data_IF_046892341384
#
_entry.id   IF_046892341384
#
_cell.length_a   1.000
_cell.length_b   1.000
_cell.length_c   1.000
_cell.angle_alpha   90.00
_cell.angle_beta   90.00
_cell.angle_gamma   90.00
#
_symmetry.space_group_name_H-M   'P 1'
#
loop_
_entity.id
_entity.type
_entity.pdbx_description
1 polymer ?
#
# COMPACT_ATOMS: atom_id res chain seq x y z
N UNK A 1 36.79 36.30 -2.52
CA UNK A 1 35.93 36.35 -4.16
C UNK A 1 35.88 37.86 -4.47
N UNK A 2 36.64 38.15 -5.48
CA UNK A 2 36.36 39.65 -6.08
C UNK A 2 35.06 39.75 -6.64
N UNK A 3 34.60 41.11 -6.60
CA UNK A 3 33.48 41.94 -6.88
C UNK A 3 32.82 41.25 -8.39
N UNK A 4 34.06 41.55 -9.22
CA UNK A 4 33.42 40.89 -10.76
C UNK A 4 32.79 39.76 -10.48
N UNK A 5 33.78 38.63 -10.10
CA UNK A 5 32.92 37.33 -10.37
C UNK A 5 31.61 37.21 -9.09
N UNK A 6 31.21 37.62 -8.11
CA UNK A 6 30.05 37.90 -7.18
C UNK A 6 29.05 38.34 -8.22
N UNK A 7 29.21 39.90 -8.93
CA UNK A 7 28.63 40.57 -9.80
C UNK A 7 27.95 39.37 -11.17
N UNK A 8 28.69 39.02 -11.48
CA UNK A 8 28.86 37.90 -12.73
C UNK A 8 28.42 36.89 -12.58
N UNK A 9 28.04 36.15 -11.32
CA UNK A 9 27.06 35.37 -10.85
C UNK A 9 25.68 35.88 -10.47
N UNK A 10 25.56 36.76 -9.82
CA UNK A 10 24.66 37.66 -9.64
C UNK A 10 23.22 37.88 -11.21
N UNK A 11 24.29 38.23 -12.04
CA UNK A 11 23.60 38.56 -13.28
C UNK A 11 23.35 37.27 -14.10
N UNK A 12 23.76 36.14 -13.76
CA UNK A 12 23.53 35.07 -14.37
C UNK A 12 21.84 34.40 -14.07
N UNK A 13 22.21 34.57 -12.30
CA UNK A 13 21.13 34.42 -11.60
C UNK A 13 19.83 35.27 -11.94
N UNK A 14 19.87 36.64 -12.53
CA UNK A 14 18.94 37.06 -13.09
C UNK A 14 18.40 36.38 -14.23
N UNK A 15 19.22 36.89 -15.04
CA UNK A 15 18.56 36.83 -16.47
C UNK A 15 18.21 35.08 -16.52
N UNK A 16 18.35 33.67 -15.45
CA UNK A 16 17.88 33.05 -15.79
C UNK A 16 16.47 32.53 -15.26
N UNK A 17 16.14 33.74 -13.97
CA UNK A 17 14.93 33.65 -13.18
C UNK A 17 13.58 34.51 -14.11
N UNK A 18 14.45 35.67 -14.47
CA UNK A 18 13.76 35.93 -15.73
C UNK A 18 13.17 35.64 -17.38
N UNK A 19 13.89 34.52 -17.67
CA UNK A 19 13.78 33.83 -18.76
C UNK A 19 12.80 32.67 -18.26
N UNK A 20 13.03 31.93 -16.96
CA UNK A 20 11.87 30.90 -16.41
C UNK A 20 10.74 31.57 -15.85
N UNK A 21 10.41 32.67 -15.27
CA UNK A 21 9.13 33.13 -14.60
C UNK A 21 8.61 34.41 -14.44
N UNK A 22 9.22 34.83 -16.03
CA UNK A 22 9.29 36.20 -16.28
C UNK A 22 9.20 37.53 -15.37
N UNK A 23 9.43 37.21 -14.47
CA UNK A 23 10.05 38.23 -13.17
C UNK A 23 10.87 38.18 -12.16
N UNK A 24 11.30 39.19 -11.42
CA UNK A 24 12.45 39.08 -10.79
C UNK A 24 12.46 39.46 -9.93
N UNK A 25 12.38 38.99 -8.48
CA UNK A 25 12.21 39.98 -6.88
C UNK A 25 14.06 39.94 -6.87
N UNK A 26 14.28 40.86 -5.70
CA UNK A 26 15.50 40.66 -4.66
C UNK A 26 15.55 39.52 -3.72
N UNK A 27 14.56 39.15 -3.74
CA UNK A 27 14.87 37.84 -2.72
C UNK A 27 14.99 36.78 -3.28
N UNK A 28 14.05 36.13 -4.88
CA UNK A 28 14.11 35.66 -5.58
C UNK A 28 16.32 35.25 -5.74
N UNK A 29 16.41 36.70 -6.17
CA UNK A 29 17.85 37.09 -6.66
C UNK A 29 19.41 36.54 -5.74
N UNK A 30 18.33 37.23 -3.94
CA UNK A 30 19.65 36.56 -2.94
C UNK A 30 19.74 35.15 -2.81
N UNK A 31 18.05 34.50 -3.13
CA UNK A 31 17.75 33.44 -2.68
C UNK A 31 18.50 32.32 -3.56
N UNK A 32 18.91 32.56 -4.97
CA UNK A 32 19.47 32.01 -5.78
C UNK A 32 21.16 32.06 -5.63
N UNK A 33 21.53 33.06 -5.70
CA UNK A 33 22.73 33.70 -5.10
C UNK A 33 23.63 32.85 -3.82
N UNK A 34 22.68 32.80 -3.00
CA UNK A 34 22.91 32.07 -1.87
C UNK A 34 22.82 30.09 -1.51
N UNK A 35 22.43 30.26 -2.69
CA UNK A 35 21.76 28.59 -2.90
C UNK A 35 21.16 27.79 -2.44
N UNK A 36 20.30 29.14 -1.44
CA UNK A 36 18.77 28.97 -0.46
C UNK A 36 18.09 28.82 -2.27
N UNK A 37 17.94 28.10 -2.59
CA UNK A 37 16.83 27.68 -3.53
C UNK A 37 15.36 27.67 -2.81
N UNK A 38 14.65 28.90 -3.62
CA UNK A 38 13.54 28.24 -3.78
C UNK A 38 13.16 27.18 -3.98
N UNK A 39 13.24 25.68 -3.34
CA UNK A 39 13.01 24.77 -3.93
C UNK A 39 11.22 24.78 -4.43
N UNK A 40 11.08 25.42 -5.40
CA UNK A 40 9.69 25.42 -5.48
C UNK A 40 9.52 24.13 -6.26
N UNK A 41 8.54 23.61 -6.02
CA UNK A 41 7.86 22.14 -6.58
C UNK A 41 9.17 20.99 -6.37
N UNK A 42 9.04 20.90 -5.50
CA UNK A 42 10.28 19.59 -4.67
C UNK A 42 9.34 18.54 -4.78
N UNK A 43 9.63 16.73 -5.14
CA UNK A 43 8.76 16.27 -4.81
C UNK A 43 8.50 15.31 -3.39
N UNK A 44 9.77 15.71 -2.81
CA UNK A 44 9.27 14.95 -1.49
C UNK A 44 8.22 16.06 -0.80
N UNK A 45 8.65 17.27 -0.66
CA UNK A 45 7.77 18.24 -0.03
C UNK A 45 6.34 17.72 -0.05
N UNK A 46 5.98 17.66 -1.43
CA UNK A 46 4.56 17.34 -2.20
C UNK A 46 4.39 16.43 -1.92
N UNK A 47 5.11 14.92 -1.84
CA UNK A 47 4.96 14.02 -1.22
C UNK A 47 4.50 13.83 0.11
N UNK A 48 5.17 14.74 1.46
CA UNK A 48 4.93 14.75 2.33
C UNK A 48 3.46 15.60 2.56
N UNK A 49 3.06 16.23 1.47
CA UNK A 49 1.82 17.03 1.89
C UNK A 49 0.34 15.96 1.35
N UNK A 50 1.09 15.25 0.59
CA UNK A 50 0.10 14.07 0.08
C UNK A 50 -0.59 12.92 0.90
N UNK A 51 0.65 12.70 1.60
CA UNK A 51 1.11 11.88 3.02
C UNK A 51 -0.21 12.23 4.02
N UNK A 52 0.22 13.66 4.10
CA UNK A 52 -0.76 14.25 5.58
C UNK A 52 -2.10 14.65 4.87
N UNK A 53 -2.37 14.72 3.70
CA UNK A 53 -3.78 14.91 3.01
C UNK A 53 -4.57 13.25 3.07
N UNK A 54 -3.55 12.00 3.32
CA UNK A 54 -3.79 11.29 3.29
C UNK A 54 -4.50 10.27 4.59
N UNK A 55 -3.32 11.01 5.73
CA UNK A 55 -3.78 10.37 6.64
C UNK A 55 -5.00 11.28 7.38
N UNK A 56 -4.90 12.14 7.11
CA UNK A 56 -6.64 13.06 7.44
C UNK A 56 -7.85 12.03 6.63
N UNK A 57 -7.33 11.50 6.08
CA UNK A 57 -8.42 10.94 4.93
C UNK A 57 -8.61 9.09 5.77
N UNK A 58 -7.70 9.23 6.22
CA UNK A 58 -7.38 7.85 7.31
C UNK A 58 -8.50 8.32 8.59
N UNK A 59 -8.11 9.04 9.07
CA UNK A 59 -8.92 9.50 10.61
C UNK A 59 -10.75 9.59 10.10
N UNK A 60 -10.78 10.27 8.93
CA UNK A 60 -12.26 10.50 8.29
C UNK A 60 -12.93 8.54 8.22
N UNK A 61 -11.72 8.04 8.04
CA UNK A 61 -12.50 6.49 7.60
C UNK A 61 -12.85 6.49 5.89
N UNK A 62 -12.44 7.48 5.64
CA UNK A 62 -12.63 7.71 4.12
C UNK A 62 -11.22 6.66 2.63
N UNK A 63 -10.49 6.48 3.86
CA UNK A 63 -9.45 5.60 3.15
C UNK A 63 -8.51 4.74 4.46
N UNK A 64 -8.21 3.47 3.43
CA UNK A 64 -7.57 2.31 3.88
C UNK A 64 -6.44 2.87 4.95
N UNK A 65 -5.59 3.07 6.23
CA UNK A 65 -4.60 2.78 6.93
C UNK A 65 -3.51 2.22 6.22
N UNK A 66 -3.83 0.83 5.63
CA UNK A 66 -2.69 -0.03 4.65
C UNK A 66 -2.51 0.77 3.28
N UNK A 67 -3.43 1.56 2.94
CA UNK A 67 -2.74 2.54 1.79
C UNK A 67 -1.46 3.77 2.44
N UNK A 68 -2.57 4.25 3.20
CA UNK A 68 -1.34 5.34 3.76
C UNK A 68 -0.36 5.05 4.07
N UNK A 69 -0.22 3.52 5.14
CA UNK A 69 1.47 2.93 5.20
C UNK A 69 2.58 2.70 3.76
N UNK A 70 1.56 2.37 3.20
CA UNK A 70 2.49 2.10 1.45
C UNK A 70 3.08 3.47 1.09
N UNK A 71 1.97 4.12 0.91
CA UNK A 71 3.11 5.78 0.68
C UNK A 71 3.83 6.24 1.30
N UNK A 72 3.85 6.15 2.66
CA UNK A 72 4.89 6.42 3.58
C UNK A 72 6.22 5.53 3.68
N UNK A 73 5.36 4.45 3.35
CA UNK A 73 6.61 3.52 2.54
C UNK A 73 8.20 4.03 1.66
N UNK A 74 6.91 3.94 0.33
CA UNK A 74 7.34 4.85 -0.62
C UNK A 74 8.25 6.21 -0.55
N UNK A 75 7.65 7.10 0.06
CA UNK A 75 8.39 8.46 0.90
C UNK A 75 9.37 8.03 1.10
N UNK A 76 9.78 7.04 2.34
CA UNK A 76 10.87 6.86 3.13
C UNK A 76 12.19 6.59 2.24
N UNK A 77 11.68 5.83 1.06
CA UNK A 77 12.40 4.48 0.43
C UNK A 77 13.13 6.24 -0.51
N UNK A 78 12.40 6.78 -0.90
CA UNK A 78 12.93 7.70 -2.17
C UNK A 78 13.90 8.57 -1.58
N UNK A 79 13.41 8.93 -0.47
CA UNK A 79 14.07 9.85 0.64
C UNK A 79 15.59 9.49 1.09
N UNK A 80 15.54 7.78 1.70
CA UNK A 80 16.72 7.56 1.69
C UNK A 80 17.79 7.27 0.65
N UNK A 81 17.17 6.72 -0.78
CA UNK A 81 17.67 7.15 -1.91
C UNK A 81 17.93 8.26 -2.63
N UNK A 82 17.83 9.94 -2.17
CA UNK A 82 18.19 10.82 -2.32
C UNK A 82 19.27 11.13 -1.54
N UNK A 83 19.24 11.00 -0.14
CA UNK A 83 19.80 11.19 0.25
C UNK A 83 21.31 10.14 0.31
N UNK A 84 21.31 8.63 0.10
CA UNK A 84 22.44 7.95 0.58
C UNK A 84 22.90 7.73 -1.46
N UNK A 85 22.24 7.81 -2.02
CA UNK A 85 22.73 7.80 -3.48
C UNK A 85 23.03 9.14 -4.24
N UNK A 86 22.07 10.64 -3.83
CA UNK A 86 22.47 11.13 -4.86
C UNK A 86 22.95 12.44 -4.03
N UNK A 87 23.15 12.31 -2.24
CA UNK A 87 23.76 13.65 -1.74
C UNK A 87 22.28 14.76 -1.66
N UNK A 88 21.49 14.38 -1.39
CA UNK A 88 20.44 15.58 -1.50
C UNK A 88 18.77 15.03 -0.46
N UNK A 89 18.51 16.33 0.37
CA UNK A 89 17.20 16.21 0.92
C UNK A 89 16.12 16.27 0.08
N UNK A 90 15.95 16.88 -0.97
CA UNK A 90 14.76 16.50 -1.70
C UNK A 90 15.28 17.12 -3.48
N UNK A 91 14.69 16.77 -4.38
CA UNK A 91 14.78 17.06 -5.36
C UNK A 91 13.65 18.10 -6.38
N UNK A 92 13.97 18.46 -6.94
CA UNK A 92 12.65 19.10 -7.68
C UNK A 92 12.46 18.39 -9.09
N UNK A 93 11.10 18.75 -9.63
CA UNK A 93 10.27 17.67 -10.32
C UNK A 93 11.21 17.75 -11.72
N UNK A 94 11.63 19.45 -12.23
CA UNK A 94 12.36 19.21 -13.22
C UNK A 94 13.91 18.40 -12.98
N UNK A 95 14.29 17.73 -12.32
CA UNK A 95 15.64 17.47 -12.17
C UNK A 95 15.10 15.81 -12.24
N UNK A 96 14.19 15.43 -12.21
CA UNK A 96 13.54 13.86 -12.28
C UNK A 96 13.65 13.38 -13.56
N UNK A 97 14.50 13.24 -13.79
CA UNK A 97 14.77 12.09 -15.00
C UNK A 97 14.64 10.97 -15.48
N UNK A 98 14.59 10.15 -16.32
CA UNK A 98 15.07 8.79 -16.68
C UNK A 98 15.53 7.90 -15.84
N UNK A 99 17.10 8.28 -16.09
CA UNK A 99 18.28 7.86 -15.41
C UNK A 99 18.18 7.48 -13.51
N UNK A 100 17.24 8.81 -13.18
CA UNK A 100 16.88 8.61 -11.69
C UNK A 100 15.80 8.08 -11.50
N UNK A 101 14.60 7.46 -12.04
CA UNK A 101 13.94 6.40 -11.71
C UNK A 101 14.70 5.22 -12.01
N UNK A 102 15.10 4.74 -13.07
CA UNK A 102 16.17 3.85 -13.21
C UNK A 102 16.94 3.54 -12.15
N UNK A 103 17.51 4.43 -11.81
CA UNK A 103 18.69 4.20 -10.24
C UNK A 103 17.86 4.15 -8.77
N UNK A 104 16.39 4.53 -9.25
CA UNK A 104 15.51 4.46 -7.91
C UNK A 104 15.21 2.76 -7.90
N UNK A 105 14.87 2.21 -9.33
CA UNK A 105 14.29 0.85 -9.57
C UNK A 105 15.65 0.05 -9.45
N UNK A 106 16.60 0.32 -10.11
CA UNK A 106 17.87 -0.71 -9.71
C UNK A 106 18.08 -0.55 -7.61
N UNK A 107 18.01 0.28 -6.96
CA UNK A 107 18.35 0.93 -5.98
C UNK A 107 17.58 -0.10 -4.82
N UNK A 108 15.92 0.01 -5.65
CA UNK A 108 14.79 -1.04 -4.83
C UNK A 108 15.03 -2.47 -4.92
N UNK A 109 15.45 -3.35 -5.76
CA UNK A 109 15.66 -4.24 -6.57
C UNK A 109 16.70 -5.22 -5.92
N UNK A 110 18.46 -4.19 -6.28
CA UNK A 110 19.45 -4.29 -5.76
C UNK A 110 19.24 -4.42 -4.18
N UNK A 111 19.45 -3.27 -3.50
CA UNK A 111 19.82 -3.46 -2.13
C UNK A 111 18.58 -3.39 -1.42
N UNK A 112 17.46 -3.34 -1.24
CA UNK A 112 16.23 -3.32 -0.48
C UNK A 112 15.53 -4.65 -1.13
N UNK A 113 15.94 -5.55 -2.28
CA UNK A 113 15.52 -6.86 -2.36
C UNK A 113 14.02 -7.27 -2.83
N UNK A 114 13.19 -5.96 -3.25
CA UNK A 114 12.43 -5.98 -3.57
C UNK A 114 11.59 -6.88 -5.09
N UNK A 115 10.48 -7.73 -4.80
CA UNK A 115 9.88 -8.10 -6.31
C UNK A 115 9.77 -7.37 -6.86
N UNK A 116 9.27 -7.45 -8.36
CA UNK A 116 8.78 -6.40 -9.56
C UNK A 116 7.30 -6.16 -9.10
N UNK A 117 6.22 -7.06 -8.36
CA UNK A 117 4.89 -6.57 -7.93
C UNK A 117 5.05 -5.80 -6.78
N UNK A 118 5.86 -5.40 -6.06
CA UNK A 118 6.21 -4.50 -4.91
C UNK A 118 6.87 -3.45 -5.73
N UNK A 119 7.28 -3.08 -6.94
CA UNK A 119 7.97 -2.15 -7.25
C UNK A 119 7.26 -1.78 -8.43
N UNK A 120 6.19 -2.23 -8.62
CA UNK A 120 5.24 -1.39 -9.49
C UNK A 120 4.09 -0.68 -8.60
N UNK A 121 4.27 -1.59 -7.47
CA UNK A 121 3.30 -0.73 -6.29
C UNK A 121 3.82 0.63 -5.72
N UNK A 122 5.43 0.72 -5.81
CA UNK A 122 6.26 1.64 -5.36
C UNK A 122 6.45 2.64 -6.07
N UNK A 123 6.35 2.43 -7.39
CA UNK A 123 5.99 3.14 -8.45
C UNK A 123 5.41 4.25 -8.53
N UNK A 124 3.41 3.88 -7.97
CA UNK A 124 2.57 4.68 -8.43
C UNK A 124 2.30 5.77 -7.77
N UNK A 125 2.95 5.95 -6.52
CA UNK A 125 2.56 7.16 -6.12
C UNK A 125 3.74 8.32 -6.59
N UNK A 126 4.71 8.02 -7.28
CA UNK A 126 5.82 8.89 -7.77
C UNK A 126 4.98 9.28 -9.50
N UNK A 127 4.83 8.06 -9.55
CA UNK A 127 3.67 8.42 -11.33
C UNK A 127 2.90 9.56 -10.90
N UNK A 128 2.28 9.39 -9.77
CA UNK A 128 0.69 10.12 -9.78
C UNK A 128 1.28 11.77 -9.01
N UNK A 129 2.27 11.95 -8.20
CA UNK A 129 2.91 13.58 -8.14
C UNK A 129 3.43 13.46 -9.62
N UNK A 130 4.40 12.90 -9.85
CA UNK A 130 4.73 13.66 -11.68
C UNK A 130 3.86 13.68 -12.82
N UNK A 131 2.61 13.24 -13.24
CA UNK A 131 1.45 13.44 -13.82
C UNK A 131 0.84 14.75 -13.23
N UNK A 132 0.32 14.65 -12.02
CA UNK A 132 0.06 16.00 -11.54
C UNK A 132 0.86 17.18 -11.49
N UNK A 133 2.21 17.17 -11.39
CA UNK A 133 2.72 17.99 -11.60
C UNK A 133 3.43 18.50 -13.30
N UNK A 134 3.23 17.47 -13.74
CA UNK A 134 3.42 17.49 -15.51
C UNK A 134 1.71 18.88 -16.05
N UNK A 135 0.89 18.21 -15.37
CA UNK A 135 -0.30 18.50 -15.68
C UNK A 135 -0.92 20.27 -15.34
N UNK A 136 0.05 20.55 -14.25
CA UNK A 136 0.48 22.01 -13.68
C UNK A 136 1.13 22.64 -14.92
N UNK A 137 2.09 21.99 -15.47
CA UNK A 137 3.29 22.67 -16.21
C UNK A 137 4.40 22.83 -15.48
N UNK A 138 4.53 22.10 -14.50
CA UNK A 138 5.62 22.18 -13.79
C UNK A 138 7.17 21.55 -14.36
N UNK A 139 6.68 20.84 -14.75
CA UNK A 139 7.41 19.78 -16.03
C UNK A 139 7.19 19.74 -17.37
N UNK A 140 7.98 19.48 -18.23
CA UNK A 140 7.64 19.69 -19.52
C UNK A 140 7.15 18.61 -20.09
N UNK A 141 8.01 17.65 -19.71
CA UNK A 141 7.89 15.90 -20.09
C UNK A 141 7.73 15.26 -19.39
N UNK A 142 7.12 14.12 -19.90
CA UNK A 142 7.06 12.82 -18.46
C UNK A 142 8.07 12.11 -18.28
N UNK A 143 8.67 12.33 -17.19
CA UNK A 143 10.08 11.62 -16.65
C UNK A 143 9.72 10.04 -16.74
N UNK A 144 8.64 9.25 -16.60
CA UNK A 144 7.90 8.29 -16.79
C UNK A 144 8.04 7.78 -18.30
N UNK A 145 7.55 8.90 -18.78
CA UNK A 145 6.68 8.12 -20.74
C UNK A 145 7.74 6.87 -21.25
N UNK A 146 8.93 6.42 -20.97
CA UNK A 146 9.85 5.73 -21.16
C UNK A 146 10.09 4.46 -20.44
N UNK A 147 9.75 4.39 -18.67
CA UNK A 147 9.99 3.88 -17.57
C UNK A 147 8.45 2.86 -18.21
N UNK A 148 8.18 1.60 -18.20
CA UNK A 148 7.40 1.14 -18.11
C UNK A 148 7.40 -0.11 -17.19
N UNK A 149 6.74 -0.93 -15.99
CA UNK A 149 6.99 -1.79 -15.24
C UNK A 149 5.58 -2.47 -15.14
N UNK A 150 5.29 -3.83 -15.40
CA UNK A 150 4.38 -4.62 -15.73
C UNK A 150 4.04 -5.26 -14.16
N UNK A 151 2.89 -5.50 -14.34
CA UNK A 151 2.83 -6.74 -12.96
C UNK A 151 2.66 -7.90 -13.27
N UNK A 152 3.34 -9.11 -12.40
CA UNK A 152 3.82 -10.12 -12.82
C UNK A 152 2.64 -10.64 -12.84
N UNK A 153 1.69 -11.87 -13.32
CA UNK A 153 0.83 -12.71 -13.04
C UNK A 153 1.63 -13.36 -11.71
N UNK A 154 0.38 -13.76 -11.00
CA UNK A 154 1.25 -14.63 -9.25
C UNK A 154 0.03 -16.04 -10.07
N UNK A 155 0.76 -17.07 -10.19
CA UNK A 155 -0.09 -18.27 -10.14
C UNK A 155 0.02 -18.50 -8.55
N UNK A 156 -0.70 -18.77 -7.50
CA UNK A 156 -0.95 -19.19 -6.27
C UNK A 156 -1.18 -20.18 -6.00
N UNK A 157 -1.61 -21.00 -6.90
CA UNK A 157 -2.18 -21.98 -6.61
C UNK A 157 -3.63 -22.50 -6.20
N UNK A 158 -3.60 -23.41 -5.63
CA UNK A 158 -5.42 -23.50 -4.83
C UNK A 158 -5.21 -24.74 -3.88
N UNK A 159 -5.97 -24.99 -2.95
CA UNK A 159 -6.23 -26.25 -2.14
C UNK A 159 -6.22 -27.30 -3.09
N UNK A 160 -6.18 -28.81 -2.60
CA UNK A 160 -6.72 -29.96 -3.52
C UNK A 160 -8.32 -30.02 -2.26
N UNK A 161 -8.92 -31.05 -2.69
CA UNK A 161 -9.81 -31.54 -1.96
C UNK A 161 -9.27 -32.69 -0.97
N UNK A 162 -8.03 -33.20 -1.21
CA UNK A 162 -7.58 -33.75 -0.32
C UNK A 162 -6.23 -33.05 0.61
N UNK A 163 -6.44 -32.36 0.03
CA UNK A 163 -5.12 -31.38 1.29
C UNK A 163 -6.20 -30.05 2.34
N UNK A 164 -7.50 -29.80 2.04
CA UNK A 164 -8.11 -29.37 2.94
C UNK A 164 -9.04 -30.34 4.09
N UNK A 165 -9.54 -31.74 3.44
CA UNK A 165 -9.19 -32.82 3.96
C UNK A 165 -8.73 -33.31 5.03
N UNK A 166 -7.48 -32.97 4.52
CA UNK A 166 -5.95 -33.26 5.65
C UNK A 166 -5.96 -32.00 6.96
N UNK A 167 -6.68 -31.06 6.06
CA UNK A 167 -6.59 -29.58 7.31
C UNK A 167 -7.54 -29.36 7.82
N UNK A 168 -8.32 -30.35 7.67
CA UNK A 168 -9.98 -30.09 8.65
C UNK A 168 -9.98 -31.41 9.44
N UNK A 169 -9.13 -32.66 9.31
CA UNK A 169 -9.02 -33.57 10.50
C UNK A 169 -7.48 -33.24 11.13
N UNK A 170 -6.77 -32.56 10.72
CA UNK A 170 -5.51 -32.07 11.52
C UNK A 170 -5.69 -31.44 12.99
N UNK A 171 -5.71 -31.80 14.19
CA UNK A 171 -5.64 -31.61 15.36
C UNK A 171 -4.06 -30.79 16.08
N UNK A 172 -4.23 -29.84 16.67
CA UNK A 172 -3.08 -29.20 17.01
C UNK A 172 -3.10 -29.07 18.63
N UNK A 173 -1.97 -29.45 19.17
CA UNK A 173 -1.82 -28.66 20.52
C UNK A 173 -2.15 -27.24 20.90
N UNK A 174 -2.02 -26.62 20.70
CA UNK A 174 -2.83 -25.21 20.77
C UNK A 174 -3.73 -24.68 20.44
N UNK A 175 -4.82 -24.12 20.85
CA UNK A 175 -5.82 -23.77 20.86
C UNK A 175 -5.85 -22.84 19.96
N UNK A 176 -5.30 -22.03 20.17
CA UNK A 176 -4.83 -21.16 18.95
C UNK A 176 -4.36 -21.00 17.71
N UNK A 177 -3.76 -22.63 17.45
CA UNK A 177 -3.47 -22.81 16.01
C UNK A 177 -4.84 -23.80 15.13
N UNK A 178 -5.19 -24.11 16.29
CA UNK A 178 -6.74 -25.11 15.91
C UNK A 178 -7.86 -24.06 15.29
N UNK A 179 -8.16 -22.53 15.77
CA UNK A 179 -8.67 -21.34 15.51
C UNK A 179 -8.54 -21.10 14.52
N UNK A 180 -7.04 -21.03 14.56
CA UNK A 180 -6.51 -20.63 12.63
C UNK A 180 -6.92 -21.41 11.85
N UNK A 181 -6.45 -22.47 11.82
CA UNK A 181 -7.14 -23.47 10.91
C UNK A 181 -9.04 -23.30 10.71
N UNK A 182 -9.67 -23.03 11.49
CA UNK A 182 -10.86 -23.50 11.67
C UNK A 182 -11.64 -21.74 10.82
N UNK A 183 -10.58 -20.79 11.38
CA UNK A 183 -10.99 -19.72 10.25
C UNK A 183 -10.42 -19.74 9.12
N UNK A 184 -9.58 -20.35 8.64
CA UNK A 184 -9.03 -20.55 7.49
C UNK A 184 -10.39 -21.73 6.80
N UNK A 185 -10.27 -22.42 6.77
CA UNK A 185 -11.61 -23.86 6.42
C UNK A 185 -12.97 -22.41 6.36
N UNK A 186 -13.29 -22.03 7.01
CA UNK A 186 -14.18 -21.05 7.50
C UNK A 186 -14.47 -19.96 5.89
N UNK A 187 -13.56 -19.40 5.81
CA UNK A 187 -13.40 -18.81 4.35
C UNK A 187 -12.81 -19.51 3.12
N UNK A 188 -12.57 -20.58 3.59
CA UNK A 188 -12.57 -21.58 2.14
C UNK A 188 -13.96 -22.22 1.74
N UNK A 189 -15.30 -22.00 2.94
CA UNK A 189 -16.61 -22.35 2.26
C UNK A 189 -17.44 -21.48 2.35
N UNK A 190 -17.31 -19.81 2.55
CA UNK A 190 -17.66 -18.91 2.40
C UNK A 190 -17.17 -18.20 1.75
N UNK A 191 -16.07 -18.29 1.10
CA UNK A 191 -15.14 -17.41 0.49
C UNK A 191 -14.85 -16.23 0.89
N UNK A 192 -15.09 -15.48 2.32
CA UNK A 192 -15.01 -14.36 2.50
C UNK A 192 -13.45 -14.58 3.72
N UNK A 193 -13.10 -12.81 2.81
CA UNK A 193 -11.44 -12.69 3.10
C UNK A 193 -11.58 -12.78 4.70
N UNK A 194 -10.40 -12.06 5.06
CA UNK A 194 -9.88 -12.53 6.77
C UNK A 194 -10.64 -11.29 7.59
N UNK A 195 -10.41 -9.90 6.57
CA UNK A 195 -11.31 -8.72 7.21
C UNK A 195 -12.85 -8.87 7.74
N UNK A 196 -13.49 -9.90 6.38
CA UNK A 196 -14.92 -9.81 6.60
C UNK A 196 -15.29 -10.75 7.09
N UNK A 197 -14.43 -12.51 7.83
CA UNK A 197 -14.97 -12.81 8.69
C UNK A 197 -13.91 -12.42 10.18
N UNK A 198 -13.22 -11.56 9.97
CA UNK A 198 -13.06 -10.56 11.01
C UNK A 198 -13.82 -9.93 11.97
N UNK A 199 -14.41 -9.01 11.07
CA UNK A 199 -15.94 -8.32 11.39
C UNK A 199 -16.74 -8.75 11.21
N UNK A 200 -17.39 -10.11 11.06
CA UNK A 200 -18.46 -10.30 11.07
C UNK A 200 -19.61 -10.55 12.12
N UNK A 201 -20.45 -9.74 12.27
CA UNK A 201 -21.45 -10.24 13.50
C UNK A 201 -22.69 -11.50 13.18
N UNK A 202 -23.23 -11.84 14.39
CA UNK A 202 -24.37 -12.50 14.51
C UNK A 202 -25.63 -11.94 13.43
N UNK A 203 -25.53 -10.69 13.63
CA UNK A 203 -26.81 -9.84 12.60
C UNK A 203 -27.01 -9.92 11.54
N UNK A 204 -25.67 -10.42 11.09
CA UNK A 204 -25.14 -10.59 9.35
C UNK A 204 -25.42 -12.02 8.84
N UNK A 205 -25.69 -12.83 10.29
CA UNK A 205 -26.40 -14.43 9.43
C UNK A 205 -28.12 -14.19 9.74
N UNK A 206 -28.54 -14.74 8.40
CA UNK A 206 -30.11 -14.39 8.45
C UNK A 206 -30.71 -15.72 7.77
N UNK A 207 -31.60 -16.20 8.23
CA UNK A 207 -32.87 -17.08 7.58
C UNK A 207 -33.71 -16.64 6.68
N UNK A 208 -32.98 -17.17 5.64
CA UNK A 208 -34.12 -16.35 4.19
C UNK A 208 -35.62 -17.55 3.90
N UNK A 209 -36.78 -16.36 4.09
CA UNK A 209 -37.83 -17.16 3.50
C UNK A 209 -37.92 -17.41 2.22
N UNK A 210 -37.16 -17.81 1.25
CA UNK A 210 -36.80 -18.44 -0.01
C UNK A 210 -36.35 -19.70 -0.03
N UNK A 211 -35.83 -19.95 0.73
CA UNK A 211 -35.13 -21.53 1.07
C UNK A 211 -34.91 -22.30 2.41
N UNK A 212 -35.52 -21.39 3.06
CA UNK A 212 -35.18 -21.92 4.67
C UNK A 212 -34.05 -21.77 5.32
N UNK A 213 -32.57 -21.29 3.97
CA UNK A 213 -31.54 -21.86 4.80
C UNK A 213 -30.91 -20.85 5.15
N UNK A 214 -29.98 -20.65 6.41
CA UNK A 214 -29.42 -19.37 6.61
C UNK A 214 -27.89 -19.10 5.80
N UNK A 215 -28.17 -17.74 5.64
CA UNK A 215 -26.88 -16.83 4.80
C UNK A 215 -26.36 -15.82 5.54
N UNK A 216 -24.75 -15.50 5.10
CA UNK A 216 -23.95 -14.61 5.74
C UNK A 216 -24.50 -12.88 4.86
N UNK A 217 -25.19 -12.21 5.42
CA UNK A 217 -25.54 -11.09 4.28
C UNK A 217 -25.16 -9.84 4.78
N UNK A 218 -23.62 -9.63 4.01
CA UNK A 218 -22.75 -9.00 3.99
C UNK A 218 -22.15 -7.91 2.94
N UNK A 219 -21.25 -7.11 3.24
CA UNK A 219 -20.55 -6.07 2.43
C UNK A 219 -18.83 -6.23 2.69
N UNK A 220 -18.01 -6.96 1.38
CA UNK A 220 -16.96 -6.68 2.08
C UNK A 220 -16.44 -5.64 1.90
N UNK A 221 -15.42 -5.64 3.09
CA UNK A 221 -14.83 -4.36 3.74
C UNK A 221 -14.11 -3.85 2.99
N UNK A 222 -13.53 -4.35 2.20
CA UNK A 222 -12.14 -3.88 0.86
C UNK A 222 -12.59 -2.95 -0.32
N UNK A 223 -14.23 -3.74 -0.72
CA UNK A 223 -14.98 -2.97 -1.87
C UNK A 223 -16.30 -2.60 -1.69
N UNK A 224 -17.25 -2.46 -0.83
CA UNK A 224 -18.01 -2.35 -0.35
C UNK A 224 -18.99 -2.98 -1.15
N UNK A 225 -18.60 -4.36 -1.82
CA UNK A 225 -19.33 -4.92 -3.29
C UNK A 225 -20.46 -6.04 -2.35
N UNK A 226 -21.61 -5.99 -2.39
CA UNK A 226 -22.62 -6.77 -1.28
C UNK A 226 -22.07 -8.07 -2.04
N UNK A 227 -22.41 -8.71 -0.64
CA UNK A 227 -21.37 -10.69 -0.90
C UNK A 227 -22.61 -11.38 0.05
N UNK A 228 -23.40 -12.38 -0.41
CA UNK A 228 -24.53 -13.29 0.51
C UNK A 228 -23.97 -14.51 -0.35
N UNK A 229 -24.52 -15.09 1.17
CA UNK A 229 -23.24 -16.51 1.21
C UNK A 229 -24.14 -17.50 1.68
N UNK A 230 -24.85 -18.07 1.25
CA UNK A 230 -25.42 -19.28 2.00
C UNK A 230 -24.57 -20.59 2.37
N UNK A 231 -24.47 -20.60 4.07
CA UNK A 231 -24.09 -21.52 5.27
C UNK A 231 -24.00 -22.38 4.70
N UNK A 232 -22.83 -23.35 4.49
CA UNK A 232 -23.10 -24.79 4.09
C UNK A 232 -22.88 -25.67 5.64
N UNK A 233 -23.55 -26.70 5.90
CA UNK A 233 -23.42 -27.14 7.18
C UNK A 233 -22.08 -26.89 8.00
N UNK A 234 -20.85 -27.18 6.94
CA UNK A 234 -19.59 -27.01 8.08
C UNK A 234 -18.93 -25.74 8.23
N UNK A 235 -19.55 -24.55 7.94
CA UNK A 235 -19.38 -23.24 8.11
C UNK A 235 -20.53 -23.07 9.47
N UNK A 236 -21.97 -23.81 9.52
CA UNK A 236 -22.39 -23.71 10.62
C UNK A 236 -21.81 -24.25 11.96
N UNK A 237 -21.80 -25.45 11.57
CA UNK A 237 -21.24 -26.29 12.43
C UNK A 237 -19.61 -25.01 13.05
N UNK A 238 -18.56 -24.57 12.59
CA UNK A 238 -17.92 -24.06 12.92
C UNK A 238 -18.56 -22.53 13.51
N UNK A 239 -19.18 -21.73 13.48
CA UNK A 239 -20.16 -20.92 14.05
C UNK A 239 -20.27 -21.17 15.44
N UNK A 240 -21.10 -22.51 15.47
CA UNK A 240 -21.69 -23.21 16.56
C UNK A 240 -20.56 -23.28 17.66
N UNK A 241 -19.36 -23.81 16.89
CA UNK A 241 -18.14 -24.22 18.02
C UNK A 241 -17.65 -23.15 18.53
N UNK A 242 -17.69 -21.80 17.87
CA UNK A 242 -17.09 -20.53 18.64
C UNK A 242 -18.08 -19.64 19.32
N UNK A 243 -19.14 -20.31 19.22
CA UNK A 243 -20.29 -19.41 19.96
C UNK A 243 -20.30 -19.29 21.74
N UNK A 244 -20.32 -17.54 21.91
CA UNK A 244 -20.01 -17.34 22.76
C UNK A 244 -18.35 -17.41 23.30
N UNK A 245 -17.56 -17.43 22.36
CA UNK A 245 -16.26 -17.43 22.63
C UNK A 245 -15.53 -15.77 22.06
N UNK A 246 -16.13 -14.85 21.01
CA UNK A 246 -15.72 -13.77 20.89
C UNK A 246 -16.29 -12.72 21.94
N UNK A 247 -15.70 -11.57 21.98
CA UNK A 247 -16.12 -10.99 22.46
C UNK A 247 -17.20 -9.75 21.46
N UNK A 248 -18.54 -9.21 22.40
CA UNK A 248 -19.67 -8.36 21.53
C UNK A 248 -20.42 -9.27 20.74
N UNK A 249 -20.50 -8.83 19.39
CA UNK A 249 -21.55 -9.12 18.97
C UNK A 249 -20.92 -9.93 17.51
N UNK A 250 -19.61 -10.34 17.63
CA UNK A 250 -18.76 -11.30 16.87
C UNK A 250 -18.83 -12.46 16.71
N UNK A 251 -18.58 -13.05 15.63
CA UNK A 251 -19.27 -14.30 15.80
C UNK A 251 -18.03 -15.47 15.65
N UNK A 252 -16.81 -14.71 15.57
CA UNK A 252 -15.50 -14.83 15.95
C UNK A 252 -14.50 -14.67 16.97
N UNK A 253 -13.45 -15.23 17.48
CA UNK A 253 -12.40 -14.59 18.24
C UNK A 253 -11.53 -14.34 17.78
N UNK A 254 -11.67 -13.68 16.38
CA UNK A 254 -10.24 -13.37 15.19
C UNK A 254 -8.72 -13.11 15.71
N UNK A 255 -7.56 -13.87 15.87
CA UNK A 255 -6.11 -13.24 16.31
C UNK A 255 -6.25 -12.06 15.23
N UNK A 256 -4.86 -11.51 15.19
CA UNK A 256 -4.38 -10.25 14.39
C UNK A 256 -4.06 -11.33 12.88
N UNK A 257 -3.63 -10.57 11.24
CA UNK A 257 -3.76 -10.94 10.42
C UNK A 257 -2.16 -11.81 10.57
N UNK A 258 -1.33 -10.77 11.48
CA UNK A 258 0.49 -11.51 11.89
C UNK A 258 0.34 -12.88 11.96
N UNK A 259 -0.42 -12.80 12.79
CA UNK A 259 -0.91 -14.14 13.99
C UNK A 259 -1.21 -15.19 13.13
N UNK A 260 -2.78 -15.08 12.23
CA UNK A 260 -3.08 -16.13 11.36
C UNK A 260 -2.20 -16.59 10.16
N UNK A 261 -1.42 -15.56 9.94
CA UNK A 261 -0.66 -15.77 8.68
C UNK A 261 0.43 -16.98 9.14
N UNK A 262 0.87 -16.76 10.38
CA UNK A 262 2.01 -17.67 11.58
C UNK A 262 1.48 -19.01 11.38
N UNK A 263 0.16 -18.83 11.90
CA UNK A 263 0.12 -20.09 12.14
C UNK A 263 -0.53 -21.20 10.62
N UNK A 264 -0.96 -20.47 9.73
CA UNK A 264 -0.96 -21.06 8.61
C UNK A 264 -0.21 -21.44 8.21
N UNK A 265 1.07 -21.30 7.89
CA UNK A 265 2.69 -21.23 7.69
C UNK A 265 3.11 -22.66 8.44
N UNK A 266 2.57 -22.45 10.60
CA UNK A 266 2.74 -23.81 10.49
C UNK A 266 1.86 -24.98 10.42
N UNK A 267 0.63 -24.69 9.73
CA UNK A 267 -0.34 -25.51 9.95
C UNK A 267 -0.18 -26.21 8.32
N UNK A 268 0.20 -25.44 7.23
CA UNK A 268 0.58 -26.18 6.33
C UNK A 268 1.77 -27.29 5.81
N UNK A 269 2.86 -26.34 6.75
CA UNK A 269 4.23 -27.31 7.61
C UNK A 269 3.83 -28.37 7.43
N UNK A 270 2.92 -28.73 8.79
CA UNK A 270 2.56 -30.09 9.64
C UNK A 270 1.78 -30.65 8.60
N UNK A 271 0.99 -29.81 7.82
CA UNK A 271 -0.35 -30.73 6.77
C UNK A 271 0.61 -31.52 5.43
N UNK A 272 2.06 -31.13 5.16
CA UNK A 272 2.34 -31.57 4.16
C UNK A 272 2.29 -31.11 2.87
N UNK A 273 1.40 -29.78 3.11
CA UNK A 273 1.01 -28.53 1.97
C UNK A 273 2.09 -27.78 1.71
N UNK A 274 2.60 -27.67 0.74
CA UNK A 274 3.46 -26.37 0.09
C UNK A 274 2.91 -25.09 -0.08
#
# INVERSE_FOLDING_TARGET
>A
MQLKEVSARLTNHYHRILREEDFVTAEKLRNAFLGIGVMENCILKDFENMNREFEAMVEKGQRAKSTYNKYLAVYNHFATFLWEKKKRTDMAYKELTKEIITDFDKYLRVEKGLSDNTLWIYTMPLLSLTDKAWRRGIVRSDPFGEYSLEMQETDRGYLTEEELRTLANAVFVKKQTNLVRDMFLFGCFTGLSYIDIKTLTHDKIQRMDFDGEEWIITRRTKTRVSSNVPLMEIAKELIERYKGLAGGDFVFPMPSNGTCNKHLKQIAKACGIS
#
